data_IF_150254496037
#
_entry.id   IF_150254496037
#
_cell.length_a   1.000
_cell.length_b   1.000
_cell.length_c   1.000
_cell.angle_alpha   90.00
_cell.angle_beta   90.00
_cell.angle_gamma   90.00
#
_symmetry.space_group_name_H-M   'P 1'
#
loop_
_entity.id
_entity.type
_entity.pdbx_description
1 polymer ?
#
# COMPACT_ATOMS: atom_id res chain seq x y z
N UNK A 1 -26.11 15.55 27.27
CA UNK A 1 -24.48 15.72 25.85
C UNK A 1 -23.82 14.12 26.26
N UNK A 2 -23.66 13.58 25.25
CA UNK A 2 -23.28 12.50 24.83
C UNK A 2 -21.62 12.22 25.36
N UNK A 3 -21.10 10.86 26.11
CA UNK A 3 -19.39 11.05 26.41
C UNK A 3 -18.85 11.40 25.38
N UNK A 4 -19.36 11.37 24.34
CA UNK A 4 -18.87 11.73 22.95
C UNK A 4 -18.47 12.93 22.20
N UNK A 5 -19.17 13.47 23.00
CA UNK A 5 -19.28 14.88 22.49
C UNK A 5 -18.39 15.80 23.34
N UNK A 6 -18.62 15.14 25.09
CA UNK A 6 -17.28 16.24 25.51
C UNK A 6 -16.27 15.63 25.28
N UNK A 7 -15.77 13.88 24.85
CA UNK A 7 -14.58 14.19 24.47
C UNK A 7 -14.01 15.01 23.18
N UNK A 8 -14.85 15.43 22.32
CA UNK A 8 -14.48 15.98 20.93
C UNK A 8 -14.20 17.86 21.71
N UNK A 9 -14.88 18.15 22.62
CA UNK A 9 -14.67 18.96 22.97
C UNK A 9 -13.04 18.97 24.08
N UNK A 10 -12.96 18.42 24.99
CA UNK A 10 -11.62 17.99 25.37
C UNK A 10 -10.54 17.93 24.22
N UNK A 11 -10.75 17.37 23.37
CA UNK A 11 -9.50 17.10 22.21
C UNK A 11 -9.27 18.78 21.34
N UNK A 12 -10.28 18.92 21.04
CA UNK A 12 -10.36 20.22 20.47
C UNK A 12 -10.01 21.48 21.05
N UNK A 13 -9.70 21.62 22.46
CA UNK A 13 -9.20 22.66 23.49
C UNK A 13 -7.55 22.51 23.57
N UNK A 14 -7.77 20.77 23.31
CA UNK A 14 -6.04 20.32 23.27
C UNK A 14 -5.48 20.85 21.89
N UNK A 15 -5.75 21.05 21.16
CA UNK A 15 -5.39 21.59 19.86
C UNK A 15 -5.33 20.56 19.21
N UNK A 16 -5.46 18.93 19.41
CA UNK A 16 -5.61 17.71 18.78
C UNK A 16 -5.92 17.83 17.28
N UNK A 17 -6.03 18.80 16.49
CA UNK A 17 -7.10 19.21 15.05
C UNK A 17 -6.28 19.75 14.61
N UNK A 18 -5.31 21.01 14.88
CA UNK A 18 -4.83 21.69 14.38
C UNK A 18 -3.36 21.47 13.23
N UNK A 19 -2.72 19.97 13.58
CA UNK A 19 -1.89 19.67 12.51
C UNK A 19 -2.34 18.54 11.85
N UNK A 20 -3.86 18.49 11.54
CA UNK A 20 -4.54 17.53 10.63
C UNK A 20 -3.85 17.68 9.29
N UNK A 21 -3.43 16.42 8.55
CA UNK A 21 -2.98 16.23 6.74
C UNK A 21 -3.97 16.67 6.50
N UNK A 22 -4.00 17.78 5.52
CA UNK A 22 -5.22 18.62 5.06
C UNK A 22 -5.15 20.04 5.29
N UNK A 23 -5.21 20.30 6.68
CA UNK A 23 -5.54 21.50 7.19
C UNK A 23 -4.92 22.83 6.65
N UNK A 24 -5.95 23.90 6.70
CA UNK A 24 -5.54 24.74 5.29
C UNK A 24 -5.31 24.57 4.13
N UNK A 25 -5.08 23.55 3.31
CA UNK A 25 -4.60 22.94 1.79
C UNK A 25 -5.83 23.27 1.47
N UNK A 26 -6.03 23.98 0.19
CA UNK A 26 -7.25 23.89 -0.55
C UNK A 26 -7.38 22.47 -1.05
N UNK A 27 -9.26 22.56 -1.06
CA UNK A 27 -9.87 20.95 -1.31
C UNK A 27 -9.39 20.63 -3.35
N UNK A 28 -8.13 19.90 -3.37
CA UNK A 28 -7.92 19.22 -4.53
C UNK A 28 -9.65 18.99 -5.48
N UNK A 29 -9.38 19.72 -6.64
CA UNK A 29 -10.72 19.44 -7.72
C UNK A 29 -11.98 20.18 -7.34
N UNK A 30 -11.71 20.93 -5.95
CA UNK A 30 -13.13 21.62 -6.00
C UNK A 30 -13.97 22.06 -6.88
N UNK A 31 -12.97 22.82 -7.97
CA UNK A 31 -14.07 23.85 -8.93
C UNK A 31 -14.45 22.62 -10.23
N UNK A 32 -14.00 21.21 -10.15
CA UNK A 32 -14.23 20.53 -11.00
C UNK A 32 -16.10 20.46 -11.09
N UNK A 33 -16.43 20.50 -11.95
CA UNK A 33 -17.95 19.64 -12.64
C UNK A 33 -17.57 18.44 -12.67
N UNK A 34 -18.48 17.87 -11.66
CA UNK A 34 -18.42 16.39 -11.44
C UNK A 34 -19.92 16.20 -11.84
N UNK A 35 -19.93 14.74 -12.60
CA UNK A 35 -20.94 14.06 -13.44
C UNK A 35 -21.56 13.22 -12.29
N UNK A 36 -22.91 13.43 -12.05
CA UNK A 36 -23.42 12.88 -10.53
C UNK A 36 -23.35 11.33 -10.41
N UNK A 37 -22.47 10.30 -11.51
CA UNK A 37 -21.85 9.33 -11.63
C UNK A 37 -20.62 9.30 -11.11
N UNK A 38 -20.07 10.12 -10.98
CA UNK A 38 -18.44 10.54 -10.83
C UNK A 38 -17.85 9.94 -9.86
N UNK A 39 -18.99 9.71 -8.31
CA UNK A 39 -18.56 8.83 -7.76
C UNK A 39 -18.39 7.03 -7.99
N UNK A 40 -19.44 6.45 -9.02
CA UNK A 40 -18.93 5.33 -9.44
C UNK A 40 -17.66 5.04 -10.28
N UNK A 41 -17.64 6.33 -11.09
CA UNK A 41 -16.34 5.77 -11.64
C UNK A 41 -14.95 5.60 -10.81
N UNK A 42 -14.82 6.27 -9.54
CA UNK A 42 -13.64 6.17 -8.79
C UNK A 42 -13.71 5.18 -8.55
N UNK A 43 -15.05 4.98 -7.98
CA UNK A 43 -14.99 3.33 -6.98
C UNK A 43 -14.59 2.25 -7.78
N UNK A 44 -14.91 2.30 -9.24
CA UNK A 44 -14.28 1.25 -10.32
C UNK A 44 -12.86 1.57 -10.62
N UNK A 45 -12.20 2.71 -10.66
CA UNK A 45 -11.12 2.88 -10.70
C UNK A 45 -10.37 2.24 -9.58
N UNK A 46 -10.75 2.78 -8.45
CA UNK A 46 -10.14 2.69 -6.95
C UNK A 46 -10.81 0.93 -7.32
N UNK A 47 -11.06 0.32 -7.64
CA UNK A 47 -11.75 -0.96 -7.20
C UNK A 47 -11.08 -2.09 -8.31
N UNK A 48 -10.41 -1.67 -9.87
CA UNK A 48 -9.71 -2.34 -10.05
C UNK A 48 -8.19 -2.29 -9.90
N UNK A 49 -7.66 -0.65 -9.44
CA UNK A 49 -6.48 -0.63 -9.14
C UNK A 49 -6.23 -1.74 -7.99
N UNK A 50 -7.24 -2.38 -6.71
CA UNK A 50 -7.26 -2.97 -5.92
C UNK A 50 -6.86 -4.41 -6.70
N UNK A 51 -7.87 -4.76 -7.56
CA UNK A 51 -7.79 -6.13 -7.80
C UNK A 51 -6.53 -6.36 -8.96
N UNK A 52 -5.73 -5.60 -9.46
CA UNK A 52 -4.63 -5.56 -10.12
C UNK A 52 -4.00 -5.62 -9.06
N UNK A 53 -3.66 -5.23 -7.78
CA UNK A 53 -2.52 -5.37 -6.78
C UNK A 53 -2.81 -6.41 -5.97
N UNK A 54 -3.88 -6.93 -5.72
CA UNK A 54 -3.91 -8.19 -5.66
C UNK A 54 -3.68 -9.42 -6.81
N UNK A 55 -3.48 -9.42 -7.87
CA UNK A 55 -2.92 -10.08 -8.65
C UNK A 55 -1.39 -9.88 -8.97
N UNK A 56 -1.14 -8.86 -8.50
CA UNK A 56 0.35 -8.55 -8.14
C UNK A 56 1.27 -9.39 -7.15
N UNK A 57 0.33 -9.64 -5.41
CA UNK A 57 0.79 -9.87 -4.48
C UNK A 57 0.66 -11.50 -5.21
N UNK A 58 -0.45 -12.30 -5.77
CA UNK A 58 -0.15 -13.66 -6.00
C UNK A 58 0.64 -14.11 -7.15
N UNK A 59 0.92 -13.38 -7.71
CA UNK A 59 2.21 -13.77 -8.78
C UNK A 59 3.59 -13.41 -8.01
N UNK A 60 3.80 -12.22 -7.12
CA UNK A 60 4.90 -11.75 -6.31
C UNK A 60 5.49 -13.47 -5.13
N UNK A 61 4.16 -13.89 -4.63
CA UNK A 61 4.15 -14.74 -3.70
C UNK A 61 4.80 -16.13 -4.58
N UNK A 62 4.11 -16.54 -5.81
CA UNK A 62 4.13 -17.72 -6.47
C UNK A 62 6.06 -17.36 -7.05
N UNK A 63 6.37 -16.16 -7.41
CA UNK A 63 7.42 -16.56 -7.55
C UNK A 63 8.67 -16.42 -6.58
N UNK A 64 8.32 -15.94 -5.49
CA UNK A 64 9.16 -16.52 -4.47
C UNK A 64 8.89 -17.70 -3.74
N UNK A 65 8.05 -18.30 -3.68
CA UNK A 65 7.82 -19.91 -3.53
C UNK A 65 8.87 -20.51 -4.93
N UNK A 66 8.74 -20.52 -6.28
CA UNK A 66 9.79 -20.94 -7.03
C UNK A 66 10.97 -20.64 -6.83
N UNK A 67 11.26 -19.28 -6.31
CA UNK A 67 13.21 -19.32 -6.32
C UNK A 67 13.51 -19.85 -4.90
N UNK A 68 12.21 -20.32 -3.66
CA UNK A 68 12.97 -21.23 -2.54
C UNK A 68 13.08 -22.61 -2.96
N UNK A 69 12.97 -22.35 -4.38
CA UNK A 69 12.96 -24.32 -4.58
C UNK A 69 14.61 -24.91 -5.30
N UNK A 70 15.28 -23.29 -5.09
CA UNK A 70 16.30 -23.71 -5.93
C UNK A 70 17.41 -23.91 -4.97
N UNK A 71 18.62 -24.05 -5.45
CA UNK A 71 19.67 -24.00 -4.59
C UNK A 71 19.87 -23.11 -4.02
N UNK A 72 20.93 -23.21 -2.49
CA UNK A 72 20.66 -21.36 -1.42
C UNK A 72 21.26 -20.36 -2.60
N UNK A 73 22.29 -20.56 -3.17
CA UNK A 73 23.31 -19.42 -3.64
C UNK A 73 22.08 -18.83 -5.15
N UNK A 74 21.63 -20.31 -6.00
CA UNK A 74 21.00 -19.89 -6.97
C UNK A 74 18.87 -18.91 -6.45
N UNK A 75 18.84 -19.53 -5.33
CA UNK A 75 17.85 -18.82 -4.30
C UNK A 75 17.83 -17.26 -3.86
N UNK A 76 18.93 -17.11 -3.25
CA UNK A 76 19.77 -15.74 -3.22
C UNK A 76 19.49 -14.75 -4.00
N UNK A 77 20.23 -15.24 -5.41
CA UNK A 77 20.19 -14.58 -6.63
C UNK A 77 18.89 -14.14 -7.23
N UNK A 78 18.14 -14.78 -7.24
CA UNK A 78 16.62 -14.54 -7.73
C UNK A 78 15.77 -14.14 -6.86
N UNK A 79 15.69 -14.06 -5.54
CA UNK A 79 15.25 -13.35 -4.06
C UNK A 79 15.44 -12.14 -4.28
N UNK A 80 16.95 -11.61 -4.54
CA UNK A 80 17.60 -10.24 -5.10
C UNK A 80 16.90 -9.54 -5.99
N UNK A 81 16.80 -10.55 -7.47
CA UNK A 81 16.32 -9.67 -8.47
C UNK A 81 14.84 -9.88 -8.17
N UNK A 82 14.31 -10.47 -7.28
CA UNK A 82 12.29 -10.21 -7.08
C UNK A 82 12.52 -8.82 -6.41
N UNK A 83 13.54 -9.24 -5.25
CA UNK A 83 13.36 -7.61 -4.47
C UNK A 83 13.47 -5.94 -5.27
N UNK A 84 14.45 -6.67 -6.27
CA UNK A 84 14.83 -5.29 -6.64
C UNK A 84 14.03 -4.69 -8.03
N UNK A 85 12.96 -5.60 -8.23
CA UNK A 85 11.94 -5.69 -9.35
C UNK A 85 10.98 -5.00 -8.92
N UNK A 86 10.12 -5.32 -7.39
CA UNK A 86 9.54 -4.87 -6.63
C UNK A 86 9.86 -3.14 -5.92
N UNK A 87 11.06 -3.19 -5.62
CA UNK A 87 11.55 -1.77 -5.23
C UNK A 87 11.43 -0.72 -6.43
N UNK A 88 11.85 -0.96 -7.19
CA UNK A 88 11.51 -0.51 -8.76
C UNK A 88 10.19 -0.09 -9.25
N UNK A 89 9.00 -1.20 -8.94
CA UNK A 89 7.64 -1.43 -9.23
C UNK A 89 7.39 -0.06 -7.85
N UNK A 90 7.44 -0.07 -7.10
CA UNK A 90 6.28 0.64 -5.99
C UNK A 90 6.94 2.16 -6.26
N UNK A 91 8.50 1.93 -6.34
CA UNK A 91 8.92 3.68 -6.68
C UNK A 91 7.72 4.30 -7.52
N UNK A 92 6.96 3.64 -8.69
CA UNK A 92 5.84 4.28 -9.81
C UNK A 92 4.51 3.75 -9.02
N UNK A 93 4.43 3.62 -8.45
CA UNK A 93 2.91 2.89 -7.44
C UNK A 93 2.64 3.70 -6.28
N UNK A 94 1.51 4.26 -6.01
CA UNK A 94 0.92 4.91 -5.03
C UNK A 94 0.75 4.16 -3.88
N UNK A 95 1.02 4.80 -2.50
CA UNK A 95 0.59 3.90 -1.38
C UNK A 95 -0.36 2.73 -1.28
N UNK A 96 -1.22 2.47 -1.77
CA UNK A 96 -2.63 1.63 -1.62
C UNK A 96 -1.97 0.56 -2.73
N UNK A 97 -1.53 0.88 -3.76
CA UNK A 97 -1.15 -0.21 -4.80
C UNK A 97 0.48 -1.18 -4.84
N UNK A 98 1.23 -0.23 -3.66
CA UNK A 98 2.47 -1.05 -3.53
C UNK A 98 2.26 -2.81 -2.93
N UNK A 99 3.29 -2.69 -3.35
CA UNK A 99 3.74 -4.69 -2.99
C UNK A 99 4.47 -4.58 -1.77
N UNK A 100 4.33 -5.53 -0.69
CA UNK A 100 5.30 -5.50 0.66
C UNK A 100 6.67 -5.92 -0.41
N UNK A 101 7.26 -5.06 0.36
CA UNK A 101 8.88 -5.50 0.70
C UNK A 101 9.54 -6.91 0.83
N UNK A 102 10.66 -7.24 0.06
CA UNK A 102 11.16 -8.41 -0.03
C UNK A 102 12.53 -8.43 0.67
N UNK A 103 12.56 -8.90 1.72
CA UNK A 103 13.65 -9.15 2.57
C UNK A 103 14.26 -10.64 2.52
N UNK A 104 14.87 -10.39 1.30
CA UNK A 104 16.24 -11.64 1.39
C UNK A 104 16.35 -12.60 2.06
N UNK A 105 16.63 -12.31 3.43
CA UNK A 105 17.46 -13.00 4.62
C UNK A 105 16.28 -13.71 5.33
N UNK A 106 15.32 -12.96 5.58
CA UNK A 106 14.04 -13.30 6.34
C UNK A 106 13.45 -14.32 5.33
N UNK A 107 13.69 -14.34 4.15
CA UNK A 107 12.55 -14.92 3.25
C UNK A 107 13.27 -16.26 3.02
N UNK A 108 14.82 -16.45 3.01
CA UNK A 108 15.20 -17.57 2.88
C UNK A 108 15.33 -18.49 4.22
N UNK A 109 15.22 -18.05 5.62
CA UNK A 109 15.30 -17.51 6.57
C UNK A 109 13.87 -19.04 6.78
N UNK A 110 12.89 -18.43 6.65
CA UNK A 110 11.55 -18.94 6.44
C UNK A 110 11.31 -20.16 5.82
N UNK A 111 11.78 -20.02 4.59
CA UNK A 111 11.91 -21.00 3.50
C UNK A 111 12.80 -22.45 4.02
N UNK A 112 13.68 -22.21 5.17
CA UNK A 112 14.37 -23.37 5.51
C UNK A 112 15.76 -23.19 4.92
N UNK A 113 16.58 -22.20 4.08
CA UNK A 113 17.55 -22.15 3.65
C UNK A 113 18.20 -21.32 3.87
N UNK A 114 18.51 -21.28 5.65
CA UNK A 114 19.44 -20.17 6.71
C UNK A 114 20.94 -21.02 6.47
#
# INVERSE_FOLDING_TARGET
MSWIEKRLSELAEDGYFEDLPGSGRPISDIDKVYSPTWWATRWIERDAANQSSKAMRTRLNHDIVAALRLPRNEARVRLAEIASGVDELNRLLDTPQQLPAVDVELVMIRGGLA
#
